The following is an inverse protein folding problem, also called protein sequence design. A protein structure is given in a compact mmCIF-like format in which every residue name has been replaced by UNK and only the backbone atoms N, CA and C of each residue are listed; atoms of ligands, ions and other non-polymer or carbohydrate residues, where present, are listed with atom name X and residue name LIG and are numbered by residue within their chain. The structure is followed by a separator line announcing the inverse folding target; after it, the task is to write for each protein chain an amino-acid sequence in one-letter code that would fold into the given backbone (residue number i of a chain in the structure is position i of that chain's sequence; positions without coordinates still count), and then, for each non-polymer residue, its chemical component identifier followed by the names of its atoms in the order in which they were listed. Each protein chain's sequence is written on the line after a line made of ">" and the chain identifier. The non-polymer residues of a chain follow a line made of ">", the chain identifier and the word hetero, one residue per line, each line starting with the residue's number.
data_IF_866528115552
#
_entry.id   IF_866528115552
#
_cell.length_a   1.000
_cell.length_b   1.000
_cell.length_c   1.000
_cell.angle_alpha   90.00
_cell.angle_beta   90.00
_cell.angle_gamma   90.00
#
_symmetry.space_group_name_H-M   'P 1'
#
loop_
_entity.id
_entity.type
_entity.pdbx_description
1 polymer ?
#
# COMPACT_ATOMS: atom_id res chain seq x y z
N UNK A 1 -35.56 -20.07 -40.04
CA UNK A 1 -35.46 -18.76 -39.65
C UNK A 1 -34.56 -17.69 -39.53
N UNK A 2 -34.32 -16.58 -39.74
CA UNK A 2 -33.21 -15.28 -39.23
C UNK A 2 -31.33 -15.97 -39.09
N UNK A 3 -30.75 -15.74 -39.98
CA UNK A 3 -29.93 -15.07 -40.77
C UNK A 3 -29.17 -14.16 -39.83
N UNK A 4 -27.97 -13.73 -38.94
CA UNK A 4 -27.32 -12.97 -38.09
C UNK A 4 -26.17 -12.74 -39.02
N UNK A 5 -26.38 -11.56 -39.20
CA UNK A 5 -25.25 -10.86 -40.10
C UNK A 5 -24.42 -9.41 -38.54
N UNK A 6 -23.36 -9.53 -38.92
CA UNK A 6 -22.38 -8.30 -38.25
C UNK A 6 -21.29 -8.98 -38.23
N UNK A 7 -20.25 -8.13 -38.37
CA UNK A 7 -20.10 -6.45 -39.06
C UNK A 7 -18.57 -6.13 -39.23
N UNK A 8 -17.50 -5.84 -40.17
CA UNK A 8 -16.79 -5.24 -40.15
C UNK A 8 -16.61 -4.45 -39.41
N UNK A 9 -15.03 -4.88 -38.26
CA UNK A 9 -14.22 -3.34 -38.35
C UNK A 9 -12.69 -3.56 -38.58
N UNK A 10 -12.42 -3.05 -39.83
CA UNK A 10 -11.30 -3.03 -40.68
C UNK A 10 -10.31 -2.06 -39.31
N UNK A 11 -9.09 -2.36 -38.80
CA UNK A 11 -8.14 -1.59 -38.44
C UNK A 11 -7.09 -1.03 -39.15
N UNK A 12 -7.43 0.00 -39.16
CA UNK A 12 -6.49 1.29 -39.62
C UNK A 12 -5.69 1.79 -38.73
N UNK A 13 -4.42 1.65 -39.03
CA UNK A 13 -3.26 1.90 -37.87
C UNK A 13 -2.08 2.83 -38.58
N UNK A 14 -2.54 4.32 -39.33
CA UNK A 14 -1.49 4.78 -39.84
C UNK A 14 -1.18 6.38 -38.41
N UNK A 15 -0.26 5.89 -37.60
CA UNK A 15 0.51 6.74 -36.73
C UNK A 15 1.76 7.26 -37.31
N UNK A 16 1.38 8.43 -38.15
CA UNK A 16 2.76 8.81 -38.83
C UNK A 16 2.97 10.20 -36.87
N UNK A 17 4.57 10.34 -36.56
CA UNK A 17 5.01 11.49 -35.65
C UNK A 17 6.06 11.77 -36.11
N UNK A 18 6.17 13.12 -36.63
CA UNK A 18 6.65 14.08 -36.80
C UNK A 18 6.63 15.37 -35.97
N UNK A 19 7.88 15.53 -35.12
CA UNK A 19 7.12 16.84 -34.20
C UNK A 19 8.41 16.89 -33.20
N UNK A 20 9.15 17.28 -33.75
CA UNK A 20 10.97 17.98 -32.80
C UNK A 20 10.15 19.06 -32.18
N UNK A 21 11.04 19.44 -30.99
CA UNK A 21 11.21 21.10 -30.93
C UNK A 21 11.35 21.12 -29.31
N UNK A 22 12.05 21.26 -28.36
CA UNK A 22 12.66 22.59 -27.48
C UNK A 22 12.42 22.42 -25.69
N UNK A 23 13.37 22.00 -25.26
CA UNK A 23 14.33 22.58 -24.04
C UNK A 23 13.64 22.86 -22.93
N UNK A 24 14.39 22.59 -22.12
CA UNK A 24 14.41 21.86 -20.37
C UNK A 24 14.14 22.96 -19.52
N UNK A 25 13.23 22.16 -18.53
CA UNK A 25 12.80 23.08 -17.38
C UNK A 25 12.84 22.03 -15.76
N UNK A 26 13.93 22.23 -15.45
CA UNK A 26 14.04 21.70 -13.79
C UNK A 26 12.57 21.24 -13.11
N UNK A 27 12.14 19.94 -13.50
CA UNK A 27 11.94 18.87 -12.34
C UNK A 27 12.78 18.70 -11.08
N UNK A 28 12.62 18.80 -9.82
CA UNK A 28 13.35 18.45 -8.70
C UNK A 28 12.92 17.20 -9.40
N UNK A 29 13.97 15.81 -9.52
CA UNK A 29 13.53 14.50 -9.03
C UNK A 29 12.70 14.07 -7.55
N UNK A 30 11.73 14.26 -7.08
CA UNK A 30 11.39 13.66 -6.16
C UNK A 30 11.27 12.24 -6.31
N UNK A 31 13.16 11.62 -6.12
CA UNK A 31 13.32 10.49 -5.71
C UNK A 31 12.09 9.82 -4.50
N UNK A 32 10.55 9.78 -5.23
CA UNK A 32 10.27 8.53 -4.18
C UNK A 32 10.81 7.72 -3.90
N UNK A 33 11.47 7.03 -2.85
CA UNK A 33 11.97 6.05 -2.08
C UNK A 33 10.91 5.65 -2.53
N UNK A 34 10.42 4.30 -3.19
CA UNK A 34 10.00 3.13 -3.12
C UNK A 34 10.82 2.18 -2.09
N UNK A 35 10.43 2.34 -0.90
CA UNK A 35 11.09 1.03 -0.32
C UNK A 35 10.33 -0.69 -0.16
N UNK A 36 10.57 -1.16 -1.20
CA UNK A 36 11.06 -2.07 -1.61
C UNK A 36 11.60 -2.92 -0.78
N UNK A 37 10.96 -3.40 0.18
CA UNK A 37 11.29 -4.74 0.91
C UNK A 37 10.59 -5.75 0.62
N UNK A 38 10.89 -6.35 -0.02
CA UNK A 38 10.28 -8.09 -0.02
C UNK A 38 10.33 -8.95 0.99
N UNK A 39 9.17 -9.62 1.68
CA UNK A 39 9.53 -11.23 0.68
C UNK A 39 7.96 -11.81 0.87
N UNK A 40 7.09 -12.58 -0.22
CA UNK A 40 6.34 -13.90 0.08
C UNK A 40 4.84 -13.41 -0.06
N UNK A 41 4.35 -12.46 -0.94
CA UNK A 41 2.42 -12.99 -1.01
C UNK A 41 2.70 -11.71 -1.65
N UNK A 42 2.18 -11.89 -3.16
CA UNK A 42 1.71 -10.36 -3.97
C UNK A 42 0.57 -10.28 -3.77
N UNK A 43 0.39 -9.29 -2.47
CA UNK A 43 -0.72 -8.49 -2.45
C UNK A 43 -1.14 -7.82 -3.71
N UNK A 44 -2.23 -7.42 -3.83
CA UNK A 44 -3.08 -6.75 -4.82
C UNK A 44 -3.07 -5.58 -4.60
N UNK A 45 -2.72 -4.87 -3.59
CA UNK A 45 -2.94 -3.82 -2.72
C UNK A 45 -1.25 -3.49 -2.49
N UNK A 46 -1.42 -2.10 -2.68
CA UNK A 46 -0.23 -0.61 -2.20
C UNK A 46 -0.85 -0.17 -1.45
N UNK A 47 0.29 -0.05 -0.22
CA UNK A 47 0.10 0.98 0.55
C UNK A 47 0.62 2.30 0.72
N UNK A 48 0.55 3.39 1.14
CA UNK A 48 1.13 4.53 0.78
C UNK A 48 1.31 5.18 2.49
N UNK A 49 2.56 5.37 3.24
CA UNK A 49 2.60 6.01 4.94
C UNK A 49 2.09 7.33 4.27
N UNK A 50 1.24 7.74 5.19
CA UNK A 50 0.60 9.16 5.26
C UNK A 50 1.06 9.83 7.17
N UNK A 51 0.83 10.77 7.46
CA UNK A 51 0.86 11.84 9.17
C UNK A 51 -0.09 10.45 9.59
N UNK A 52 0.04 10.19 10.33
CA UNK A 52 -1.08 9.27 11.27
C UNK A 52 -1.95 8.13 10.89
N UNK A 53 -0.75 7.52 9.73
CA UNK A 53 -1.60 6.01 9.60
C UNK A 53 -1.09 5.55 7.50
N UNK A 54 -1.86 4.71 7.02
CA UNK A 54 -1.07 4.15 5.96
C UNK A 54 -2.52 4.09 5.24
N UNK A 55 -2.21 5.39 3.87
CA UNK A 55 -3.37 5.04 2.97
C UNK A 55 -3.02 3.54 2.06
N UNK A 56 -4.23 2.75 1.73
CA UNK A 56 -4.59 1.18 1.29
C UNK A 56 -4.64 2.12 -0.90
N UNK A 57 -4.76 1.29 -1.79
CA UNK A 57 -4.82 1.44 -2.45
C UNK A 57 -4.66 -0.25 -3.74
N UNK A 58 -6.04 -0.61 -4.21
CA UNK A 58 -6.28 -1.58 -5.22
C UNK A 58 -5.99 -0.64 -6.69
N UNK A 59 -5.58 -1.27 -7.39
CA UNK A 59 -5.03 -0.54 -8.78
C UNK A 59 -4.86 1.01 -9.43
N UNK A 60 -4.49 1.22 -8.29
CA UNK A 60 -4.56 3.07 -8.07
C UNK A 60 -6.11 3.67 -7.33
N UNK A 61 -6.48 3.18 -7.06
CA UNK A 61 -7.85 3.33 -6.24
C UNK A 61 -7.60 3.48 -5.17
N UNK A 62 -7.90 4.38 -4.05
CA UNK A 62 -7.70 4.57 -2.82
C UNK A 62 -9.04 3.99 -2.39
N UNK A 63 -8.86 2.95 -1.60
CA UNK A 63 -9.69 1.27 -0.83
C UNK A 63 -10.30 2.27 0.56
N UNK A 64 -9.09 2.58 1.18
CA UNK A 64 -9.32 2.63 3.07
C UNK A 64 -7.98 3.85 3.31
N UNK A 65 -8.13 4.19 4.08
CA UNK A 65 -7.15 5.00 5.05
C UNK A 65 -7.07 3.96 6.60
N UNK A 66 -5.45 3.48 7.09
CA UNK A 66 -5.86 2.93 8.08
C UNK A 66 -5.02 3.88 9.30
N UNK A 67 -5.80 4.37 10.12
CA UNK A 67 -5.26 5.28 10.88
C UNK A 67 -4.55 4.89 11.95
N UNK A 68 -3.50 5.34 12.57
CA UNK A 68 -2.50 4.50 13.17
C UNK A 68 -3.22 5.53 14.82
N UNK A 69 -2.79 4.40 16.22
CA UNK A 69 -2.77 5.26 17.34
C UNK A 69 -1.88 6.23 17.77
N UNK A 70 -0.68 5.94 17.22
CA UNK A 70 0.25 7.34 17.42
C UNK A 70 0.59 8.18 16.24
N UNK A 71 1.08 9.48 16.16
CA UNK A 71 0.93 9.98 14.90
C UNK A 71 2.33 9.67 13.90
N UNK A 72 3.56 8.96 14.36
CA UNK A 72 4.97 8.38 13.64
C UNK A 72 4.42 6.95 13.16
N UNK A 73 4.32 6.38 11.99
CA UNK A 73 4.38 5.34 11.69
C UNK A 73 5.73 5.11 10.86
N UNK A 74 6.45 4.08 12.18
CA UNK A 74 7.76 3.88 12.18
C UNK A 74 8.02 1.88 10.77
N UNK A 75 7.24 1.30 10.86
CA UNK A 75 7.52 0.45 10.18
C UNK A 75 5.48 -0.35 9.68
N UNK A 76 5.31 -1.00 8.63
CA UNK A 76 4.21 -1.42 8.73
C UNK A 76 4.49 -2.48 7.58
N UNK A 77 3.54 -3.48 7.33
CA UNK A 77 3.39 -4.29 6.34
C UNK A 77 2.13 -5.01 6.10
N UNK A 78 1.89 -5.93 4.97
CA UNK A 78 1.05 -6.82 4.79
C UNK A 78 1.30 -8.01 5.10
N UNK A 79 0.28 -8.77 5.75
CA UNK A 79 -0.06 -9.98 6.21
C UNK A 79 -0.94 -10.92 5.57
N UNK A 80 -1.07 -12.04 5.86
CA UNK A 80 -2.21 -12.87 5.76
C UNK A 80 -2.47 -12.86 4.33
N UNK A 81 -1.52 -12.68 3.13
CA UNK A 81 -2.18 -12.84 1.61
C UNK A 81 -2.18 -11.24 1.23
N UNK A 82 -1.69 -10.36 2.19
CA UNK A 82 -2.84 -9.14 1.92
C UNK A 82 -3.90 -8.42 2.34
N UNK A 83 -4.68 -9.34 3.01
CA UNK A 83 -5.55 -9.22 3.45
C UNK A 83 -6.08 -8.42 4.66
N UNK A 84 -4.71 -8.11 5.15
CA UNK A 84 -4.45 -7.34 6.72
C UNK A 84 -3.00 -6.68 6.73
N UNK A 85 -3.19 -5.75 7.31
CA UNK A 85 -2.11 -5.36 7.56
C UNK A 85 -1.52 -5.04 8.83
N UNK A 86 -0.55 -4.77 9.04
CA UNK A 86 0.64 -4.56 10.47
C UNK A 86 1.01 -3.41 10.54
N UNK A 87 0.54 -1.90 11.47
CA UNK A 87 1.39 -0.94 11.80
C UNK A 87 1.66 -0.54 12.83
N UNK A 88 3.30 -0.27 13.04
CA UNK A 88 3.99 -0.27 14.27
C UNK A 88 4.02 1.33 14.27
N UNK A 89 3.62 2.50 15.11
CA UNK A 89 3.64 3.72 15.45
C UNK A 89 4.23 3.74 16.96
N UNK A 90 4.82 5.10 16.69
CA UNK A 90 5.12 5.68 18.16
C UNK A 90 4.80 7.21 17.72
N UNK A 91 4.44 7.80 19.50
CA UNK A 91 4.92 9.23 20.08
C UNK A 91 5.93 9.71 19.63
N UNK A 92 6.35 11.05 19.77
CA UNK A 92 7.84 11.68 20.16
C UNK A 92 8.57 11.05 21.05
N UNK A 93 8.31 10.52 22.14
CA UNK A 93 8.67 9.60 23.85
C UNK A 93 7.68 8.53 23.83
N UNK A 94 8.01 7.32 24.30
CA UNK A 94 7.42 6.35 24.83
C UNK A 94 6.94 4.89 24.08
N UNK A 95 6.15 4.19 24.53
CA UNK A 95 6.48 2.87 23.95
C UNK A 95 5.63 2.82 22.72
N UNK A 96 6.02 2.03 21.54
CA UNK A 96 5.20 1.72 20.36
C UNK A 96 4.17 0.74 20.20
N UNK A 97 3.26 1.75 19.45
CA UNK A 97 1.79 0.52 19.52
C UNK A 97 2.33 -0.41 17.94
N UNK A 98 1.53 -1.95 17.92
CA UNK A 98 1.24 -2.44 17.28
C UNK A 98 0.15 -2.66 17.05
N UNK A 99 -0.58 -2.69 15.62
CA UNK A 99 -1.79 -2.72 15.02
C UNK A 99 -1.93 -3.51 13.99
N UNK A 100 -3.06 -3.81 14.01
CA UNK A 100 -3.60 -5.03 13.08
C UNK A 100 -4.58 -4.66 12.50
N UNK A 101 -4.54 -4.51 11.23
CA UNK A 101 -6.19 -3.94 10.55
C UNK A 101 -5.97 -5.07 9.82
N UNK A 102 -7.97 -4.81 9.19
CA UNK A 102 -8.39 -5.26 7.80
C UNK A 102 -8.47 -4.48 6.89
N UNK A 103 -7.93 -5.21 5.61
CA UNK A 103 -7.91 -4.44 4.47
C UNK A 103 -9.06 -3.56 3.62
N UNK A 104 -9.96 -4.29 3.78
CA UNK A 104 -11.41 -4.70 3.36
C UNK A 104 -12.27 -3.44 4.03
N UNK A 105 -12.04 -3.51 5.55
CA UNK A 105 -12.95 -2.46 6.29
C UNK A 105 -12.27 -1.56 6.63
N UNK A 106 -10.61 -1.70 6.51
CA UNK A 106 -9.92 -0.24 7.35
C UNK A 106 -10.01 -0.72 9.07
N UNK A 107 -11.05 -1.95 9.12
CA UNK A 107 -11.57 -1.88 10.63
C UNK A 107 -9.87 -2.22 11.56
N UNK A 108 -9.83 -2.07 12.62
CA UNK A 108 -8.61 -2.25 13.79
C UNK A 108 -9.13 -3.70 14.20
N UNK A 109 -8.24 -4.86 14.16
CA UNK A 109 -8.66 -6.37 14.64
C UNK A 109 -8.07 -6.66 15.50
N UNK A 110 -6.81 -6.02 16.22
CA UNK A 110 -6.24 -6.48 16.94
C UNK A 110 -5.01 -5.15 17.58
N UNK A 111 -4.31 -4.54 18.72
CA UNK A 111 -3.32 -3.89 19.41
C UNK A 111 -3.11 -4.97 20.46
N UNK A 112 -1.41 -4.55 20.32
CA UNK A 112 -0.67 -4.42 21.17
C UNK A 112 0.86 -3.41 21.22
N UNK A 113 1.00 -3.13 22.76
CA UNK A 113 2.45 -2.68 22.98
C UNK A 113 3.83 -3.26 22.36
N UNK A 114 4.81 -2.52 21.95
CA UNK A 114 5.58 -3.78 21.26
C UNK A 114 6.54 -4.43 22.50
N UNK A 115 6.52 -3.69 23.96
CA UNK A 115 6.89 -4.41 24.81
C UNK A 115 6.38 -5.28 25.31
N UNK A 116 5.33 -5.43 25.20
CA UNK A 116 3.97 -6.48 25.13
C UNK A 116 4.46 -7.79 25.02
N UNK A 117 4.98 -7.58 23.46
CA UNK A 117 5.14 -8.80 22.65
C UNK A 117 6.62 -9.59 23.08
N UNK A 118 5.97 -11.29 23.54
CA UNK A 118 6.94 -11.58 23.83
C UNK A 118 6.86 -13.07 23.50
N UNK A 119 8.10 -13.70 23.60
CA UNK A 119 8.13 -15.15 23.57
C UNK A 119 7.39 -15.53 21.90
N UNK A 120 7.51 -14.16 21.13
CA UNK A 120 7.40 -14.20 19.76
C UNK A 120 5.15 -14.22 19.95
N UNK A 121 4.83 -13.43 20.69
CA UNK A 121 3.68 -13.97 20.45
C UNK A 121 2.67 -12.30 20.90
N UNK A 122 1.76 -11.88 20.14
CA UNK A 122 1.10 -12.89 19.29
C UNK A 122 1.80 -12.40 18.13
N UNK A 123 2.22 -13.93 17.19
CA UNK A 123 2.49 -14.44 15.84
C UNK A 123 2.60 -13.12 15.31
N UNK A 124 1.51 -12.24 14.39
CA UNK A 124 1.22 -11.42 14.17
C UNK A 124 2.07 -10.71 13.78
N UNK A 125 2.41 -9.96 15.58
CA UNK A 125 3.46 -8.82 16.30
C UNK A 125 4.94 -9.25 16.11
N UNK A 126 5.17 -10.95 15.84
CA UNK A 126 6.09 -11.06 16.68
C UNK A 126 7.84 -10.45 16.27
N UNK A 127 7.64 -9.73 14.91
CA UNK A 127 8.92 -8.95 14.40
C UNK A 127 9.23 -7.75 14.94
N UNK A 128 7.92 -7.17 15.62
CA UNK A 128 8.00 -5.84 16.36
C UNK A 128 8.07 -5.86 17.72
N UNK A 129 8.54 -6.86 18.72
CA UNK A 129 9.23 -6.97 19.70
C UNK A 129 10.24 -6.15 20.22
N UNK A 130 9.89 -5.34 21.36
CA UNK A 130 11.33 -4.46 21.72
C UNK A 130 12.08 -5.22 23.02
#
# INVERSE_FOLDING_TARGET
>A
MKHFSRALLTFSALFLFAGCETTPSDVPTFTNSVAETSTGESSPYEGKVIPGGVEIYELGTKITTLKSELPNVEDWKFVSGGSQVVIKSRAAHGPAAVQLYDVAGGVLKEKVMAFEIKDGKPEWAASYAE
#
